data_IF_402773379710
#
_entry.id   IF_402773379710
#
_cell.length_a   1.000
_cell.length_b   1.000
_cell.length_c   1.000
_cell.angle_alpha   90.00
_cell.angle_beta   90.00
_cell.angle_gamma   90.00
#
_symmetry.space_group_name_H-M   'P 1'
#
loop_
_entity.id
_entity.type
_entity.pdbx_description
1 polymer ?
#
# COMPACT_ATOMS: atom_id res chain seq x y z
N UNK A 1 -9.12 5.45 3.02
CA UNK A 1 -10.56 4.47 4.28
C UNK A 1 -11.48 3.94 3.76
N UNK A 2 -12.59 5.14 2.41
CA UNK A 2 -13.44 4.31 1.71
C UNK A 2 -12.72 2.92 0.82
N UNK A 3 -12.01 3.05 0.78
CA UNK A 3 -11.35 1.82 -0.43
C UNK A 3 -11.61 0.37 0.27
N UNK A 4 -10.63 0.45 1.81
CA UNK A 4 -10.67 -0.39 2.61
C UNK A 4 -11.82 -1.41 2.93
N UNK A 5 -12.46 -0.85 3.57
CA UNK A 5 -14.29 -0.66 3.82
C UNK A 5 -14.76 -1.41 2.99
N UNK A 6 -14.53 -0.84 1.65
CA UNK A 6 -15.07 -1.64 0.26
C UNK A 6 -14.99 -2.78 0.22
N UNK A 7 -13.34 -3.09 0.26
CA UNK A 7 -12.91 -4.69 -0.04
C UNK A 7 -13.13 -5.04 0.79
N UNK A 8 -13.38 -4.45 2.39
CA UNK A 8 -13.53 -6.04 3.53
C UNK A 8 -14.75 -5.97 4.33
N UNK A 9 -16.06 -5.38 3.39
CA UNK A 9 -17.32 -5.21 3.64
C UNK A 9 -17.51 -4.84 5.17
N UNK A 10 -16.39 -3.64 5.37
CA UNK A 10 -16.67 -3.37 7.02
C UNK A 10 -16.73 -1.86 6.71
N UNK A 11 -17.99 -1.10 7.38
CA UNK A 11 -18.51 0.22 7.16
C UNK A 11 -16.94 1.55 7.83
N UNK A 12 -17.35 2.72 7.16
CA UNK A 12 -16.89 3.57 7.45
C UNK A 12 -16.12 3.81 9.00
N UNK A 13 -17.17 3.40 9.48
CA UNK A 13 -16.96 3.99 11.62
C UNK A 13 -15.98 2.88 11.75
N UNK A 14 -16.31 1.81 11.39
CA UNK A 14 -15.51 0.27 11.63
C UNK A 14 -14.49 0.92 11.63
N UNK A 15 -13.66 0.84 10.36
CA UNK A 15 -12.73 1.00 9.81
C UNK A 15 -11.43 2.00 10.65
N UNK A 16 -12.47 3.19 10.76
CA UNK A 16 -12.14 4.55 11.72
C UNK A 16 -11.76 3.73 12.95
N UNK A 17 -12.54 3.38 13.89
CA UNK A 17 -12.71 2.81 15.33
C UNK A 17 -11.46 1.62 15.54
N UNK A 18 -11.06 0.78 14.16
CA UNK A 18 -10.12 0.28 14.25
C UNK A 18 -8.53 0.60 13.91
N UNK A 19 -8.63 2.03 13.03
CA UNK A 19 -7.32 2.56 12.89
C UNK A 19 -7.31 3.33 14.07
N UNK A 20 -7.96 3.89 15.36
CA UNK A 20 -7.90 4.82 16.42
C UNK A 20 -7.07 3.73 17.32
N UNK A 21 -7.86 2.71 17.82
CA UNK A 21 -7.59 1.50 18.43
C UNK A 21 -6.03 1.08 18.12
N UNK A 22 -5.35 1.12 17.27
CA UNK A 22 -4.26 0.57 16.34
C UNK A 22 -3.56 1.35 16.86
N UNK A 23 -3.84 2.77 16.52
CA UNK A 23 -2.49 3.86 16.52
C UNK A 23 -2.83 4.30 14.92
N UNK A 24 -2.80 3.32 13.50
CA UNK A 24 -2.69 3.81 12.00
C UNK A 24 -3.80 3.39 11.41
N UNK A 25 -3.95 3.76 10.16
CA UNK A 25 -4.62 2.91 9.43
C UNK A 25 -4.34 1.75 8.52
N UNK A 26 -2.59 2.12 8.51
CA UNK A 26 -1.97 0.91 7.50
C UNK A 26 -2.57 -0.40 8.54
N UNK A 27 -1.93 -0.49 10.37
CA UNK A 27 -1.96 -1.70 10.66
C UNK A 27 -4.00 -2.19 10.87
N UNK A 28 -4.98 -1.18 11.00
CA UNK A 28 -6.27 -1.79 10.85
C UNK A 28 -6.67 -1.84 9.05
N UNK A 29 -5.76 -2.01 8.05
CA UNK A 29 -5.97 -2.44 6.49
C UNK A 29 -5.06 -3.80 6.45
N UNK A 30 -4.33 -4.18 7.25
CA UNK A 30 -3.72 -5.30 7.12
C UNK A 30 -4.65 -6.30 8.13
N UNK A 31 -4.60 -6.03 9.21
CA UNK A 31 -5.76 -6.86 10.15
C UNK A 31 -7.24 -7.07 9.42
N UNK A 32 -7.60 -6.32 8.74
CA UNK A 32 -8.68 -6.39 7.68
C UNK A 32 -8.47 -6.91 6.48
N UNK A 33 -7.25 -7.30 6.08
CA UNK A 33 -6.85 -8.02 5.01
C UNK A 33 -6.78 -9.55 5.19
N UNK A 34 -6.20 -9.74 6.33
CA UNK A 34 -5.70 -11.20 6.94
C UNK A 34 -7.16 -11.69 7.50
N UNK A 35 -8.18 -11.05 7.92
CA UNK A 35 -9.51 -11.62 8.36
C UNK A 35 -11.08 -12.14 7.01
N UNK A 36 -9.66 -11.59 5.47
CA UNK A 36 -10.31 -11.88 4.20
C UNK A 36 -10.31 -13.46 3.36
N UNK A 37 -11.19 -13.91 3.76
CA UNK A 37 -10.67 -15.73 2.56
C UNK A 37 -11.52 -15.10 1.71
N UNK A 38 -10.79 -15.82 0.86
CA UNK A 38 -10.54 -15.59 -0.57
C UNK A 38 -10.60 -16.91 -1.79
N UNK A 39 -11.68 -16.86 -2.12
CA UNK A 39 -11.94 -18.05 -2.77
C UNK A 39 -10.89 -18.69 -4.33
N UNK A 40 -10.65 -17.75 -4.15
CA UNK A 40 -8.97 -17.54 -5.55
C UNK A 40 -8.40 -16.71 -4.97
N UNK A 41 -7.27 -16.42 -4.76
CA UNK A 41 -6.04 -16.00 -4.65
C UNK A 41 -5.79 -14.85 -5.67
N UNK A 42 -5.42 -13.65 -6.19
CA UNK A 42 -4.73 -12.96 -7.60
C UNK A 42 -3.60 -13.02 -7.14
N UNK A 43 -2.73 -13.15 -8.23
CA UNK A 43 -1.42 -12.84 -8.12
C UNK A 43 -0.55 -12.21 -7.53
N UNK A 44 0.48 -12.34 -7.27
CA UNK A 44 1.24 -11.85 -5.94
C UNK A 44 1.77 -10.43 -6.53
N UNK A 45 1.53 -9.15 -5.65
CA UNK A 45 2.14 -7.42 -6.27
C UNK A 45 3.50 -8.01 -6.45
N UNK A 46 4.30 -6.90 -7.76
CA UNK A 46 5.15 -6.91 -8.24
C UNK A 46 5.42 -5.42 -7.69
N UNK A 47 6.62 -4.90 -7.10
CA UNK A 47 7.11 -3.82 -7.18
C UNK A 47 6.98 -2.78 -8.55
N UNK A 48 7.26 -3.33 -9.86
CA UNK A 48 7.35 -2.88 -10.97
C UNK A 48 5.57 -2.53 -11.09
N UNK A 49 4.74 -3.45 -11.17
CA UNK A 49 3.86 -2.99 -11.09
C UNK A 49 2.84 -1.81 -9.88
N UNK A 50 3.09 -2.06 -8.94
CA UNK A 50 2.49 -1.56 -7.96
C UNK A 50 3.05 0.31 -8.36
N UNK A 51 4.57 0.06 -8.15
CA UNK A 51 4.84 1.42 -8.82
C UNK A 51 4.18 2.63 -10.08
N UNK A 52 4.10 1.52 -11.12
CA UNK A 52 3.38 1.69 -12.00
C UNK A 52 2.02 2.43 -11.94
N UNK A 53 1.12 1.76 -10.78
CA UNK A 53 -0.27 1.60 -10.32
C UNK A 53 -0.12 2.61 -9.32
N UNK A 54 0.69 3.13 -8.69
CA UNK A 54 0.46 4.54 -8.07
C UNK A 54 0.66 5.44 -9.21
N UNK A 55 1.84 5.89 -10.28
CA UNK A 55 2.22 6.66 -11.04
C UNK A 55 0.66 7.17 -11.79
N UNK A 56 0.20 6.11 -12.03
CA UNK A 56 -1.71 6.08 -12.56
C UNK A 56 -2.39 6.70 -11.75
N UNK A 57 -2.40 6.84 -10.82
CA UNK A 57 -3.36 7.04 -9.11
C UNK A 57 -2.64 8.41 -9.11
N UNK A 58 -1.65 8.77 -9.02
CA UNK A 58 -1.39 10.51 -9.26
C UNK A 58 -1.83 11.37 -10.25
N UNK A 59 -1.82 10.38 -11.51
CA UNK A 59 -2.52 11.13 -12.88
C UNK A 59 -3.66 11.65 -13.07
N UNK A 60 -4.50 10.35 -12.43
CA UNK A 60 -6.05 10.70 -12.72
C UNK A 60 -6.61 11.78 -12.39
N UNK A 61 -7.34 13.23 -12.72
CA UNK A 61 -8.26 13.89 -12.84
C UNK A 61 -9.33 14.20 -13.38
N UNK A 62 -9.63 14.84 -12.71
CA UNK A 62 -11.39 15.22 -13.61
C UNK A 62 -12.44 14.72 -13.00
N UNK A 63 -13.65 14.76 -13.73
CA UNK A 63 -15.02 14.40 -13.04
C UNK A 63 -14.77 12.61 -12.68
N UNK A 64 -15.63 12.46 -11.53
CA UNK A 64 -15.37 10.53 -11.13
C UNK A 64 -13.84 10.55 -10.52
N UNK A 65 -13.08 11.05 -10.85
CA UNK A 65 -11.52 10.81 -10.30
C UNK A 65 -11.56 10.10 -9.03
N UNK A 66 -12.25 10.51 -8.33
CA UNK A 66 -11.92 9.70 -6.91
C UNK A 66 -12.91 8.30 -7.18
N UNK A 67 -13.42 8.50 -7.33
CA UNK A 67 -14.27 6.96 -7.52
C UNK A 67 -13.40 5.31 -8.83
N UNK A 68 -12.56 6.34 -9.39
CA UNK A 68 -11.45 5.72 -10.00
C UNK A 68 -10.05 5.02 -9.41
N UNK A 69 -10.23 6.47 -8.38
CA UNK A 69 -8.50 6.18 -7.71
C UNK A 69 -8.97 4.65 -6.15
N UNK A 70 -10.18 5.30 -5.92
CA UNK A 70 -11.09 4.43 -4.89
C UNK A 70 -10.55 2.89 -5.50
N UNK A 71 -11.40 2.48 -6.74
CA UNK A 71 -11.44 0.94 -7.83
C UNK A 71 -9.83 0.77 -7.53
N UNK A 72 -9.17 1.74 -8.02
CA UNK A 72 -7.87 1.06 -8.63
C UNK A 72 -6.86 0.61 -7.21
N UNK A 73 -7.20 1.49 -6.31
CA UNK A 73 -6.52 1.01 -4.50
C UNK A 73 -7.20 -0.13 -4.28
N UNK A 74 -8.53 -0.45 -4.42
CA UNK A 74 -8.67 -1.92 -4.19
C UNK A 74 -8.55 -2.81 -4.96
N UNK A 75 -8.19 -2.99 -6.19
CA UNK A 75 -7.75 -4.03 -6.99
C UNK A 75 -6.03 -4.35 -6.41
N UNK A 76 -5.05 -3.15 -5.93
CA UNK A 76 -4.07 -3.42 -5.72
C UNK A 76 -4.28 -3.93 -3.95
N UNK A 77 -5.02 -3.72 -3.30
CA UNK A 77 -5.11 -3.65 -1.87
C UNK A 77 -5.69 -5.62 -1.68
N UNK A 78 -6.70 -5.69 -2.33
CA UNK A 78 -7.07 -7.46 -2.78
C UNK A 78 -5.98 -8.18 -2.97
N UNK A 79 -4.75 -7.90 -4.06
CA UNK A 79 -3.65 -8.43 -4.28
C UNK A 79 -3.00 -8.92 -3.37
N UNK A 80 -2.94 -7.77 -1.86
CA UNK A 80 -1.70 -7.88 -0.85
C UNK A 80 -2.01 -8.69 0.38
N UNK A 81 -0.62 -9.39 0.24
CA UNK A 81 -0.72 -10.39 1.18
C UNK A 81 0.33 -9.92 2.91
N UNK A 82 -0.16 -10.39 3.59
CA UNK A 82 0.89 -10.24 4.59
C UNK A 82 1.00 -8.78 4.71
N UNK A 83 2.10 -7.92 5.46
CA UNK A 83 2.25 -6.77 5.40
C UNK A 83 2.29 -5.77 4.40
N UNK A 84 2.01 -6.51 3.01
CA UNK A 84 1.84 -5.04 1.97
C UNK A 84 1.08 -4.65 2.37
N UNK A 85 -0.40 -5.14 2.86
CA UNK A 85 -1.76 -4.11 2.77
C UNK A 85 -1.18 -2.84 3.68
N UNK A 86 -0.51 -3.04 4.85
CA UNK A 86 -0.09 -1.95 6.04
C UNK A 86 1.01 -1.04 5.17
N UNK A 87 2.01 -1.31 4.14
CA UNK A 87 2.67 -0.55 3.83
C UNK A 87 2.22 0.37 2.78
N UNK A 88 1.38 -0.33 1.90
CA UNK A 88 0.21 -0.11 0.47
C UNK A 88 -0.35 1.43 1.36
N UNK A 89 -1.68 1.30 2.37
CA UNK A 89 -1.86 2.25 2.97
C UNK A 89 -1.08 3.18 3.77
N UNK A 90 0.05 3.07 4.32
CA UNK A 90 1.11 3.97 5.17
C UNK A 90 1.79 4.79 4.09
N UNK A 91 1.63 4.21 2.77
CA UNK A 91 2.35 5.24 1.48
C UNK A 91 0.92 5.83 0.57
N UNK A 92 0.20 5.15 0.50
CA UNK A 92 -1.13 6.52 0.14
C UNK A 92 -1.58 7.65 1.04
N UNK A 93 -0.88 7.57 2.38
CA UNK A 93 -1.37 8.43 3.24
C UNK A 93 -0.07 9.19 3.62
N UNK A 94 0.70 8.96 2.86
CA UNK A 94 2.35 9.70 2.91
C UNK A 94 2.93 9.53 4.33
N UNK A 95 2.37 8.44 4.36
CA UNK A 95 3.21 7.98 6.28
C UNK A 95 3.61 6.67 6.28
N UNK A 96 5.07 6.51 5.65
CA UNK A 96 5.64 5.61 5.74
C UNK A 96 5.74 4.98 7.13
N UNK A 97 6.27 5.78 8.11
CA UNK A 97 6.66 5.39 9.66
C UNK A 97 7.48 4.59 9.58
N UNK A 98 8.70 4.06 8.71
CA UNK A 98 10.01 3.37 8.82
C UNK A 98 11.10 3.83 9.91
N UNK A 99 10.99 4.92 9.79
CA UNK A 99 12.36 5.66 10.52
C UNK A 99 13.45 5.99 10.15
N UNK A 100 13.39 5.46 8.66
CA UNK A 100 14.61 5.74 7.83
C UNK A 100 13.96 7.09 6.41
N UNK A 101 14.75 8.01 5.57
CA UNK A 101 14.35 8.56 5.48
C UNK A 101 15.69 8.99 4.12
N UNK A 102 15.18 10.01 3.05
CA UNK A 102 16.69 10.39 2.21
C UNK A 102 18.12 9.90 2.22
N UNK A 103 18.26 10.91 3.51
CA UNK A 103 19.74 10.74 3.84
C UNK A 103 20.30 9.07 4.10
N UNK A 104 19.52 8.09 4.96
CA UNK A 104 19.70 6.88 5.08
C UNK A 104 19.45 5.92 4.30
N UNK A 105 18.73 6.48 3.21
CA UNK A 105 18.79 5.47 1.47
C UNK A 105 19.99 6.01 0.99
N UNK A 106 20.37 7.21 0.93
CA UNK A 106 21.56 7.20 0.19
C UNK A 106 22.61 6.96 0.80
N UNK A 107 22.85 6.28 1.74
CA UNK A 107 23.77 5.62 2.52
C UNK A 107 23.57 4.19 2.46
N UNK A 108 22.79 3.99 2.27
CA UNK A 108 22.73 2.85 2.40
C UNK A 108 22.66 2.60 0.49
N UNK A 109 22.29 2.81 -0.11
CA UNK A 109 22.64 2.76 -1.70
C UNK A 109 23.90 2.74 -2.10
N UNK A 110 24.73 3.76 -1.68
CA UNK A 110 25.97 3.60 -1.62
C UNK A 110 26.89 2.47 -1.17
N UNK A 111 26.47 2.27 0.00
CA UNK A 111 27.03 0.98 0.63
C UNK A 111 26.38 -0.65 0.07
N UNK A 112 25.34 -0.13 -0.85
CA UNK A 112 24.95 -1.36 -1.39
C UNK A 112 25.90 -1.77 -2.64
N UNK A 113 26.02 -0.26 -3.42
CA UNK A 113 27.28 -0.33 -4.71
C UNK A 113 28.20 -0.59 -4.21
N UNK A 114 28.77 -0.29 -3.34
CA UNK A 114 30.30 -0.30 -3.32
C UNK A 114 30.51 -2.45 -2.45
N UNK A 115 29.60 -2.36 -1.78
CA UNK A 115 29.63 -4.07 -1.78
C UNK A 115 29.52 -5.17 -2.27
N UNK A 116 28.35 -5.01 -3.11
CA UNK A 116 27.51 -5.69 -4.33
C UNK A 116 27.77 -5.10 -5.60
N UNK A 117 29.06 -4.90 -5.93
CA UNK A 117 28.98 -4.17 -7.60
C UNK A 117 28.02 -4.51 -8.41
N UNK A 118 27.17 -3.83 -8.91
CA UNK A 118 26.12 -4.11 -10.28
C UNK A 118 26.97 -5.14 -11.42
N UNK A 119 26.55 -6.07 -12.17
CA UNK A 119 27.20 -6.53 -12.75
C UNK A 119 27.19 -5.87 -13.69
N UNK A 120 28.01 -5.62 -14.71
CA UNK A 120 28.20 -4.56 -15.54
C UNK A 120 27.06 -4.56 -16.49
N UNK A 121 26.53 -3.88 -17.70
CA UNK A 121 25.91 -3.69 -18.76
C UNK A 121 26.56 -4.59 -19.64
#
# INVERSE_FOLDING_TARGET
>A
MKAVGGCTGRSLAQVRAAAQRLGELGAAAQQARAAQRMLCAPAPLQVRKLHAALKDLAAITGQASVNKKISKIQALFVACRHSEAKYLIRSLEGKLRVGLAEQSLLQALALAAARTPPAGP
#
